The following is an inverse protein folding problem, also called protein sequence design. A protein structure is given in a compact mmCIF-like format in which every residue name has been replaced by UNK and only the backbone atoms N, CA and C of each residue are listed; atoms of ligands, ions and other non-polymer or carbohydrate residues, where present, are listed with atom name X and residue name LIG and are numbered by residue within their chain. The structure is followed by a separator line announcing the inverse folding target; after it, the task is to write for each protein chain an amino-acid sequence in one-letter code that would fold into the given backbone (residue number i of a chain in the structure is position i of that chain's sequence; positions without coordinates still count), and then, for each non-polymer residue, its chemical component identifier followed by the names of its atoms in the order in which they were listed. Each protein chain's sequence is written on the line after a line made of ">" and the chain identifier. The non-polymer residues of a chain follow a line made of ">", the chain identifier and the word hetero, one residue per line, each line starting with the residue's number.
data_IF_036693917345
#
_entry.id   IF_036693917345
#
_cell.length_a   1.000
_cell.length_b   1.000
_cell.length_c   1.000
_cell.angle_alpha   90.00
_cell.angle_beta   90.00
_cell.angle_gamma   90.00
#
_symmetry.space_group_name_H-M   'P 1'
#
loop_
_entity.id
_entity.type
_entity.pdbx_description
1 polymer ?
#
# COMPACT_ATOMS: atom_id res chain seq x y z
N UNK A 1 -2.68 -26.78 12.66
CA UNK A 1 -2.34 -25.13 13.17
C UNK A 1 -2.40 -24.03 12.36
N UNK A 2 -2.71 -22.74 12.04
CA UNK A 2 -2.37 -21.71 11.34
C UNK A 2 -1.52 -21.16 12.25
N UNK A 3 -0.61 -20.71 11.30
CA UNK A 3 0.78 -20.03 11.26
C UNK A 3 0.46 -18.51 12.58
N UNK A 4 1.75 -18.20 13.59
CA UNK A 4 1.17 -16.99 14.05
C UNK A 4 0.89 -15.59 13.11
N UNK A 5 2.20 -15.89 12.20
CA UNK A 5 2.14 -15.09 11.06
C UNK A 5 0.58 -15.29 10.33
N UNK A 6 -0.32 -15.58 10.50
CA UNK A 6 -1.32 -15.61 9.28
C UNK A 6 -2.34 -14.42 9.65
N UNK A 7 -2.67 -14.08 11.02
CA UNK A 7 -3.66 -13.52 11.54
C UNK A 7 -3.07 -11.70 11.22
N UNK A 8 -2.27 -11.31 11.08
CA UNK A 8 -1.40 -10.28 11.10
C UNK A 8 -0.97 -9.71 9.60
N UNK A 9 -0.81 -10.91 8.86
CA UNK A 9 -0.70 -10.88 7.73
C UNK A 9 -2.18 -10.61 6.84
N UNK A 10 -3.05 -11.55 7.07
CA UNK A 10 -4.41 -11.24 6.43
C UNK A 10 -5.05 -10.43 6.85
N UNK A 11 -4.79 -9.56 7.84
CA UNK A 11 -5.30 -8.11 8.55
C UNK A 11 -4.56 -7.02 7.67
N UNK A 12 -3.27 -7.32 7.63
CA UNK A 12 -2.42 -5.93 6.76
C UNK A 12 -3.15 -5.91 5.38
N UNK A 13 -3.23 -7.11 4.83
CA UNK A 13 -3.76 -7.53 3.41
C UNK A 13 -4.68 -6.62 3.01
N UNK A 14 -5.77 -6.78 3.96
CA UNK A 14 -7.54 -6.70 3.86
C UNK A 14 -7.49 -5.36 3.83
N UNK A 15 -6.55 -4.37 5.44
CA UNK A 15 -6.09 -3.26 5.10
C UNK A 15 -5.92 -2.58 3.85
N UNK A 16 -5.23 -2.87 3.56
CA UNK A 16 -3.92 -2.63 2.53
C UNK A 16 -5.08 -2.47 1.16
N UNK A 17 -5.84 -3.45 0.54
CA UNK A 17 -7.20 -3.50 -0.03
C UNK A 17 -7.96 -2.60 0.12
N UNK A 18 -8.54 -2.32 1.15
CA UNK A 18 -9.60 -1.60 1.35
C UNK A 18 -9.04 -0.36 1.21
N UNK A 19 -7.87 0.15 1.72
CA UNK A 19 -7.14 1.19 1.27
C UNK A 19 -7.32 1.66 0.03
N UNK A 20 -6.92 0.75 -0.77
CA UNK A 20 -6.58 0.99 -2.73
C UNK A 20 -7.63 1.12 -3.10
N UNK A 21 -9.16 0.46 -2.72
CA UNK A 21 -10.40 0.84 -3.03
C UNK A 21 -11.16 2.42 -2.86
N UNK A 22 -10.56 2.81 -1.32
CA UNK A 22 -10.99 4.00 -1.12
C UNK A 22 -9.96 5.16 -1.78
N UNK A 23 -9.18 4.97 -2.04
CA UNK A 23 -8.50 5.91 -2.98
C UNK A 23 -8.54 5.39 -4.52
N UNK A 24 -9.03 4.47 -5.43
CA UNK A 24 -9.73 4.40 -6.54
C UNK A 24 -10.85 4.75 -6.47
N UNK A 25 -11.69 4.85 -5.62
CA UNK A 25 -12.99 5.31 -5.57
C UNK A 25 -13.08 7.01 -5.09
N UNK A 26 -12.02 7.71 -5.24
CA UNK A 26 -11.57 9.14 -4.94
C UNK A 26 -12.53 9.29 -3.29
N UNK A 27 -12.54 8.33 -2.23
CA UNK A 27 -12.92 8.75 -0.81
C UNK A 27 -11.60 8.99 -0.28
N UNK A 28 -10.69 9.02 -0.43
CA UNK A 28 -9.31 9.83 -0.11
C UNK A 28 -8.05 10.47 -0.86
N UNK A 29 -7.91 11.23 -0.43
CA UNK A 29 -6.55 11.92 -1.32
C UNK A 29 -5.34 11.33 -0.74
N UNK A 30 -4.55 11.74 -2.11
CA UNK A 30 -3.28 10.79 -2.31
C UNK A 30 -2.28 10.88 -0.78
N UNK A 31 -2.36 11.90 -0.26
CA UNK A 31 -1.54 12.32 0.94
C UNK A 31 -2.02 11.13 2.50
N UNK A 32 -3.81 11.37 2.69
CA UNK A 32 -4.44 10.31 3.09
C UNK A 32 -4.01 8.84 2.85
N UNK A 33 -3.71 8.49 1.81
CA UNK A 33 -3.75 7.16 0.89
C UNK A 33 -2.18 7.15 1.53
N UNK A 34 -0.61 7.71 1.40
CA UNK A 34 0.40 7.75 1.66
C UNK A 34 0.58 7.25 2.71
N UNK A 35 0.28 8.52 3.70
CA UNK A 35 0.25 8.37 5.26
C UNK A 35 0.01 6.73 6.16
N UNK A 36 -1.28 6.64 5.07
CA UNK A 36 -1.95 5.32 5.60
C UNK A 36 -1.04 3.76 5.20
N UNK A 37 -0.56 3.68 3.88
CA UNK A 37 0.19 2.92 3.63
C UNK A 37 1.48 2.33 4.30
N UNK A 38 2.16 3.91 4.40
CA UNK A 38 3.12 3.74 5.19
C UNK A 38 3.52 3.37 6.98
N UNK A 39 2.01 3.06 7.07
CA UNK A 39 1.32 3.26 8.64
C UNK A 39 1.73 1.56 8.76
N UNK A 40 1.25 0.82 7.71
CA UNK A 40 1.46 -0.68 7.90
C UNK A 40 3.19 -1.12 7.87
N UNK A 41 2.91 -1.79 9.23
CA UNK A 41 3.90 -2.62 10.02
C UNK A 41 4.62 -3.72 9.61
N UNK A 42 4.77 -3.80 7.96
CA UNK A 42 5.11 -4.80 6.98
C UNK A 42 6.67 -5.28 7.43
N UNK A 43 7.51 -4.10 7.32
CA UNK A 43 9.08 -4.76 8.04
C UNK A 43 9.09 -5.25 9.35
N UNK A 44 8.51 -4.88 10.63
CA UNK A 44 8.54 -5.58 11.84
C UNK A 44 8.18 -7.01 11.55
N UNK A 45 6.60 -7.33 10.57
CA UNK A 45 6.95 -8.80 10.18
C UNK A 45 7.22 -9.32 9.49
N UNK A 46 8.16 -8.74 8.21
CA UNK A 46 9.11 -9.29 7.74
C UNK A 46 10.88 -9.86 8.36
N UNK A 47 10.65 -9.24 9.38
CA UNK A 47 12.21 -9.04 10.61
C UNK A 47 11.49 -10.49 11.54
N UNK A 48 10.45 -9.98 11.92
CA UNK A 48 10.12 -11.59 13.50
C UNK A 48 9.77 -12.72 12.42
N UNK A 49 9.30 -12.67 11.59
CA UNK A 49 9.39 -14.11 11.18
C UNK A 49 10.25 -14.79 10.23
N UNK A 50 11.37 -14.24 9.64
CA UNK A 50 12.69 -14.09 8.60
C UNK A 50 13.35 -15.89 8.88
N UNK A 51 13.36 -15.81 10.23
CA UNK A 51 13.98 -17.61 10.06
C UNK A 51 12.85 -18.71 9.67
N UNK A 52 11.50 -18.08 9.88
CA UNK A 52 10.63 -18.77 9.85
C UNK A 52 10.30 -19.03 8.09
N UNK A 53 10.35 -17.79 7.15
CA UNK A 53 10.47 -18.11 5.87
C UNK A 53 11.81 -18.86 5.24
N UNK A 54 12.88 -18.74 5.89
CA UNK A 54 14.14 -19.78 5.46
C UNK A 54 14.18 -21.33 5.46
N UNK A 55 13.04 -21.69 6.19
CA UNK A 55 12.73 -23.11 6.86
C UNK A 55 11.64 -23.90 7.18
N UNK A 56 10.44 -22.70 6.17
CA UNK A 56 9.49 -23.35 5.82
C UNK A 56 8.99 -22.72 4.25
N UNK A 57 9.04 -23.85 2.92
CA UNK A 57 8.29 -23.03 1.87
C UNK A 57 6.94 -23.34 2.15
N UNK A 58 6.19 -23.15 3.37
CA UNK A 58 4.46 -22.83 2.97
C UNK A 58 4.45 -21.33 3.72
N UNK A 59 5.56 -21.12 3.77
CA UNK A 59 5.45 -19.59 4.39
C UNK A 59 5.58 -18.61 2.93
N UNK A 60 5.53 -18.97 1.99
CA UNK A 60 6.15 -18.47 0.50
C UNK A 60 4.76 -17.03 0.21
N UNK A 61 3.56 -17.46 0.69
CA UNK A 61 2.49 -16.39 0.05
C UNK A 61 2.37 -15.57 1.18
N UNK A 62 3.07 -15.85 2.40
CA UNK A 62 3.03 -14.58 3.06
C UNK A 62 4.18 -13.40 2.84
N UNK A 63 5.54 -14.10 2.62
CA UNK A 63 6.29 -13.41 2.09
C UNK A 63 6.24 -12.63 1.02
N UNK A 64 5.62 -13.23 0.25
CA UNK A 64 4.98 -12.49 -1.52
C UNK A 64 4.33 -11.69 -0.59
N UNK A 65 3.41 -11.69 -0.22
CA UNK A 65 2.33 -10.16 0.17
C UNK A 65 3.34 -9.49 0.80
N UNK A 66 3.43 -10.13 2.05
CA UNK A 66 4.55 -8.78 2.89
C UNK A 66 5.58 -7.69 1.69
N UNK A 67 6.09 -8.71 1.01
CA UNK A 67 6.88 -8.20 0.22
C UNK A 67 6.33 -7.13 -0.78
N UNK A 68 5.17 -7.64 -1.73
CA UNK A 68 4.71 -6.68 -2.66
C UNK A 68 4.13 -5.17 -1.25
N UNK A 69 3.37 -5.38 -0.20
CA UNK A 69 3.03 -4.22 0.18
C UNK A 69 4.54 -3.54 0.40
N UNK A 70 5.28 -3.94 1.08
CA UNK A 70 7.11 -3.18 1.52
C UNK A 70 7.35 -2.62 0.17
N UNK A 71 7.62 -3.47 -1.15
CA UNK A 71 7.83 -2.59 -2.42
C UNK A 71 6.90 -1.59 -2.97
N UNK A 72 5.42 -1.48 -2.13
CA UNK A 72 4.47 -0.39 -2.51
C UNK A 72 4.70 0.90 -1.69
N UNK A 73 5.29 0.33 -0.80
CA UNK A 73 5.66 1.41 0.42
C UNK A 73 6.74 2.16 -0.02
N UNK A 74 7.60 1.58 -0.70
CA UNK A 74 9.09 2.55 -1.34
C UNK A 74 8.73 3.09 -2.69
N UNK A 75 7.87 2.30 -3.48
CA UNK A 75 7.88 3.45 -4.54
C UNK A 75 6.85 4.57 -4.27
N UNK A 76 5.87 4.47 -3.65
CA UNK A 76 5.30 5.53 -3.13
C UNK A 76 5.98 6.66 -2.29
N UNK A 77 7.21 6.32 -1.46
CA UNK A 77 8.26 7.04 -0.95
C UNK A 77 9.17 8.05 -1.99
N UNK A 78 9.18 6.75 -2.82
CA UNK A 78 10.47 7.52 -4.20
C UNK A 78 9.72 8.43 -4.92
N UNK A 79 8.01 7.94 -5.24
CA UNK A 79 7.34 9.07 -5.83
C UNK A 79 6.80 10.48 -5.15
N UNK A 80 7.18 10.21 -3.56
CA UNK A 80 6.36 11.68 -2.79
C UNK A 80 8.11 12.31 -2.65
N UNK A 81 8.98 11.76 -2.74
CA UNK A 81 10.86 12.18 -2.82
C UNK A 81 10.84 13.26 -3.64
N UNK A 82 10.70 12.59 -5.02
CA UNK A 82 11.29 12.64 -6.21
C UNK A 82 10.49 13.96 -6.71
N UNK A 83 8.94 14.16 -6.52
CA UNK A 83 8.11 15.03 -6.75
C UNK A 83 7.25 15.64 -6.32
N UNK A 84 7.50 15.40 -4.97
CA UNK A 84 7.10 16.24 -3.67
C UNK A 84 5.63 15.88 -3.55
N UNK A 85 5.06 15.64 -2.46
CA UNK A 85 3.74 15.38 -1.88
C UNK A 85 2.67 16.45 -2.73
N UNK A 86 3.04 17.70 -2.85
CA UNK A 86 2.19 18.67 -2.96
C UNK A 86 2.24 18.27 -4.79
N UNK A 87 2.92 18.44 -5.36
CA UNK A 87 2.86 18.38 -7.41
C UNK A 87 2.23 17.35 -7.45
N UNK A 88 2.26 15.85 -7.09
CA UNK A 88 1.23 15.03 -7.68
C UNK A 88 -0.52 14.92 -7.17
N UNK A 89 -0.64 15.68 -6.23
CA UNK A 89 -1.58 16.47 -6.07
C UNK A 89 -2.19 17.43 -6.30
N UNK A 90 -1.47 18.34 -7.12
CA UNK A 90 -1.72 19.44 -7.53
C UNK A 90 -2.14 18.91 -9.51
N UNK A 91 -1.46 18.00 -9.82
CA UNK A 91 -1.37 17.43 -11.18
C UNK A 91 -2.59 16.33 -11.04
N UNK A 92 -2.88 15.50 -10.21
CA UNK A 92 -4.49 15.07 -9.78
C UNK A 92 -5.39 16.04 -10.03
N UNK A 93 -5.53 17.03 -8.83
CA UNK A 93 -6.47 17.95 -9.05
C UNK A 93 -6.94 18.70 -9.86
N UNK A 94 -5.52 18.94 -11.21
CA UNK A 94 -5.43 20.12 -12.55
C UNK A 94 -6.18 18.84 -13.54
N UNK A 95 -5.87 17.29 -13.24
CA UNK A 95 -6.63 16.45 -14.42
C UNK A 95 -8.32 16.30 -13.96
N UNK A 96 -8.47 16.25 -12.82
CA UNK A 96 -10.09 16.50 -12.43
C UNK A 96 -10.67 16.94 -12.25
N UNK A 97 -10.38 18.32 -12.87
CA UNK A 97 -10.90 20.19 -13.09
C UNK A 97 -10.98 19.79 -14.88
N UNK A 98 -9.86 19.13 -15.36
CA UNK A 98 -9.88 18.86 -16.84
C UNK A 98 -11.43 17.87 -16.89
N UNK A 99 -11.35 16.45 -16.20
CA UNK A 99 -12.58 16.07 -16.62
C UNK A 99 -13.76 16.64 -16.52
N UNK A 100 -13.68 16.86 -15.26
CA UNK A 100 -15.16 17.50 -15.23
C UNK A 100 -15.64 18.67 -16.59
N UNK A 101 -14.87 18.90 -17.41
CA UNK A 101 -15.36 19.94 -18.60
C UNK A 101 -15.17 19.11 -19.48
N UNK A 102 -14.68 17.18 -19.31
CA UNK A 102 -15.42 16.91 -20.70
C UNK A 102 -16.70 16.40 -20.20
N UNK A 103 -17.78 16.94 -21.75
CA UNK A 103 -18.91 16.44 -21.54
C UNK A 103 -18.74 14.68 -21.80
N UNK A 104 -20.06 14.51 -21.05
CA UNK A 104 -20.12 12.84 -20.48
C UNK A 104 -19.08 11.76 -20.18
N UNK A 105 -19.47 12.62 -19.00
CA UNK A 105 -18.95 11.25 -17.74
C UNK A 105 -19.79 11.32 -16.60
#
# INVERSE_FOLDING_TARGET
>A
MTHPIHDPTIRIINEAINLMDQFMRDRIELDVYSRKLRAFDVDSLLEEYQEDFKKDARMIYYLDALMLLSSLQQELDFQVAEYGESVASEDMKCLRELLAKFPDT
#
